data_IF_594972869898
#
_entry.id   IF_594972869898
#
_cell.length_a   1.000
_cell.length_b   1.000
_cell.length_c   1.000
_cell.angle_alpha   90.00
_cell.angle_beta   90.00
_cell.angle_gamma   90.00
#
_symmetry.space_group_name_H-M   'P 1'
#
loop_
_entity.id
_entity.type
_entity.pdbx_description
1 polymer ?
#
# COMPACT_ATOMS: atom_id res chain seq x y z
N UNK A 1 18.23 3.01 27.34
CA UNK A 1 17.47 3.85 27.19
C UNK A 1 15.86 3.62 26.51
N UNK A 2 15.05 3.82 27.53
CA UNK A 2 13.44 3.55 26.89
C UNK A 2 12.82 4.17 26.39
N UNK A 3 13.05 4.61 25.02
CA UNK A 3 12.16 5.01 23.75
C UNK A 3 10.57 4.67 24.10
N UNK A 4 10.24 4.87 24.64
CA UNK A 4 8.26 4.78 24.66
C UNK A 4 7.93 5.97 23.51
N UNK A 5 7.91 5.82 22.19
CA UNK A 5 6.84 6.49 21.16
C UNK A 5 5.57 7.20 21.57
N UNK A 6 5.62 8.30 22.17
CA UNK A 6 4.22 8.79 22.68
C UNK A 6 3.04 7.74 21.20
N UNK A 7 2.26 7.30 21.79
CA UNK A 7 0.77 6.91 20.80
C UNK A 7 0.36 7.99 20.28
N UNK A 8 0.23 8.74 19.16
CA UNK A 8 -0.49 9.63 18.95
C UNK A 8 -1.73 8.93 18.42
N UNK A 9 -2.75 8.45 19.28
CA UNK A 9 -4.02 8.25 18.49
C UNK A 9 -4.31 9.44 17.88
N UNK A 10 -4.33 10.09 17.09
CA UNK A 10 -5.30 11.10 16.24
C UNK A 10 -6.22 10.64 15.78
N UNK A 11 -7.60 10.42 16.60
CA UNK A 11 -8.43 10.12 15.38
C UNK A 11 -9.30 10.89 14.68
N UNK A 12 -8.80 10.75 13.74
CA UNK A 12 -8.34 11.82 12.36
C UNK A 12 -7.41 11.94 11.36
N UNK A 13 -6.67 10.90 11.56
CA UNK A 13 -5.23 11.12 10.60
C UNK A 13 -5.73 10.15 9.42
N UNK A 14 -5.25 9.97 8.58
CA UNK A 14 -5.07 9.38 7.08
C UNK A 14 -3.83 8.82 7.09
N UNK A 15 -3.56 7.40 7.36
CA UNK A 15 -2.36 7.05 6.78
C UNK A 15 -2.17 7.19 5.65
N UNK A 16 -0.73 7.37 5.06
CA UNK A 16 0.04 7.27 3.75
C UNK A 16 0.00 5.45 3.57
N UNK A 17 -0.26 5.29 2.46
CA UNK A 17 -0.02 4.15 1.77
C UNK A 17 0.53 4.14 0.43
N UNK A 18 1.31 2.95 0.11
CA UNK A 18 1.78 2.75 -1.22
C UNK A 18 2.11 1.98 -1.37
N UNK A 19 1.31 1.90 -3.68
CA UNK A 19 0.78 0.48 -3.83
C UNK A 19 2.03 0.51 -4.74
N UNK A 20 2.68 -0.69 -4.81
CA UNK A 20 4.12 -1.05 -5.91
C UNK A 20 3.00 -2.42 -6.88
N UNK A 21 2.63 -1.83 -7.98
CA UNK A 21 2.22 -2.72 -9.02
C UNK A 21 3.31 -3.53 -10.08
N UNK A 22 3.18 -4.70 -9.56
CA UNK A 22 4.38 -5.75 -10.11
C UNK A 22 3.63 -6.75 -10.86
N UNK A 23 4.57 -7.57 -11.76
CA UNK A 23 4.16 -9.06 -12.69
C UNK A 23 5.14 -9.98 -11.90
N UNK A 24 4.85 -10.84 -12.09
CA UNK A 24 5.52 -12.41 -12.45
C UNK A 24 6.29 -12.13 -13.26
N UNK A 25 7.60 -12.75 -13.10
CA UNK A 25 8.75 -12.96 -12.10
C UNK A 25 9.36 -11.87 -11.51
N UNK A 26 8.78 -10.57 -12.04
CA UNK A 26 10.08 -9.33 -11.75
C UNK A 26 9.16 -8.52 -10.48
N UNK A 27 9.34 -9.54 -9.32
CA UNK A 27 8.42 -8.51 -8.14
C UNK A 27 9.53 -7.38 -7.79
N UNK A 28 10.56 -7.68 -7.93
CA UNK A 28 11.48 -6.63 -7.28
C UNK A 28 11.45 -5.01 -7.86
N UNK A 29 10.93 -5.36 -9.09
CA UNK A 29 10.79 -3.49 -9.70
C UNK A 29 9.50 -3.72 -10.32
N UNK A 30 9.15 -2.57 -9.43
CA UNK A 30 8.02 -2.50 -10.05
C UNK A 30 7.66 -1.53 -10.84
N UNK A 31 6.44 -1.81 -11.73
CA UNK A 31 6.00 -0.86 -12.67
C UNK A 31 5.67 0.19 -12.91
N UNK A 32 4.56 0.81 -11.31
CA UNK A 32 4.27 1.92 -11.51
C UNK A 32 3.72 1.56 -9.52
N UNK A 33 4.23 2.75 -9.14
CA UNK A 33 4.21 3.02 -7.75
C UNK A 33 3.47 3.76 -7.82
N UNK A 34 2.16 3.68 -6.70
CA UNK A 34 1.19 4.76 -6.61
C UNK A 34 1.30 5.22 -4.65
N UNK A 35 1.47 6.26 -4.51
CA UNK A 35 1.05 6.93 -2.98
C UNK A 35 -0.25 7.52 -3.25
N UNK A 36 -0.61 7.24 -2.20
CA UNK A 36 -1.89 7.31 -1.63
C UNK A 36 -2.54 7.44 0.07
N UNK A 37 -3.85 8.30 0.51
CA UNK A 37 -3.66 8.16 2.16
C UNK A 37 -4.83 7.71 1.96
N UNK A 38 -5.50 6.82 3.06
CA UNK A 38 -6.32 6.13 3.50
C UNK A 38 -6.76 6.21 5.18
N UNK A 39 -8.18 5.85 5.09
CA UNK A 39 -8.79 6.32 6.85
C UNK A 39 -8.13 4.73 7.71
N UNK A 40 -8.04 3.71 7.44
CA UNK A 40 -7.52 2.48 7.88
C UNK A 40 -7.46 1.96 6.54
N UNK A 41 -6.91 0.44 6.90
CA UNK A 41 -6.27 -0.39 5.98
C UNK A 41 -7.51 -1.43 5.07
N UNK A 42 -8.82 -1.36 5.62
CA UNK A 42 -9.74 -1.72 4.56
C UNK A 42 -10.18 -0.99 3.53
N UNK A 43 -10.29 0.34 3.90
CA UNK A 43 -10.11 1.47 3.20
C UNK A 43 -9.05 1.98 2.07
N UNK A 44 -7.73 1.43 2.93
CA UNK A 44 -6.89 1.20 1.70
C UNK A 44 -6.52 0.16 0.75
N UNK A 45 -7.10 -1.00 1.20
CA UNK A 45 -7.04 -2.35 0.31
C UNK A 45 -8.08 -1.92 -0.77
N UNK A 46 -9.56 -1.95 -0.43
CA UNK A 46 -10.37 -1.23 -1.45
C UNK A 46 -9.69 -0.08 -2.56
N UNK A 47 -9.08 1.08 -1.96
CA UNK A 47 -8.38 2.04 -2.78
C UNK A 47 -7.61 1.52 -3.78
N UNK A 48 -6.59 0.80 -3.50
CA UNK A 48 -5.96 -0.66 -3.40
C UNK A 48 -6.11 -1.17 -4.95
N UNK A 49 -7.27 -1.86 -4.98
CA UNK A 49 -7.55 -2.56 -5.35
C UNK A 49 -8.45 -1.68 -6.88
N UNK A 50 -8.70 -0.46 -6.75
CA UNK A 50 -9.57 0.21 -7.70
C UNK A 50 -8.00 1.32 -8.65
N UNK A 51 -6.68 1.25 -7.95
CA UNK A 51 -5.49 1.92 -8.75
C UNK A 51 -5.16 0.39 -9.64
N UNK A 52 -4.91 -0.68 -8.99
CA UNK A 52 -4.61 -1.75 -9.68
C UNK A 52 -5.46 -2.08 -11.14
N UNK A 53 -6.86 -2.18 -10.98
CA UNK A 53 -7.53 -1.95 -12.01
C UNK A 53 -7.42 -1.12 -13.08
N UNK A 54 -6.96 0.02 -12.49
CA UNK A 54 -7.03 1.14 -13.48
C UNK A 54 -5.69 1.17 -14.02
N UNK A 55 -4.45 0.19 -13.83
CA UNK A 55 -3.26 0.41 -14.19
C UNK A 55 -3.17 -1.00 -15.16
N UNK A 56 -2.86 -0.13 -16.76
CA UNK A 56 -3.17 -0.70 -17.89
C UNK A 56 -1.85 -1.36 -17.29
N UNK A 57 -1.59 -2.70 -17.81
CA UNK A 57 -0.40 -3.92 -18.11
C UNK A 57 -1.05 -5.39 -18.03
N UNK A 58 0.27 -6.66 -17.31
CA UNK A 58 -0.02 -7.81 -17.86
C UNK A 58 -1.54 -8.27 -16.73
N UNK A 59 -2.11 -9.31 -17.36
CA UNK A 59 -3.46 -9.51 -16.58
C UNK A 59 -3.00 -10.48 -15.32
N UNK A 60 -1.76 -10.72 -15.47
CA UNK A 60 -1.15 -11.16 -13.92
C UNK A 60 -0.62 -10.56 -13.18
N UNK A 61 -0.62 -9.12 -13.32
CA UNK A 61 -0.49 -8.12 -12.05
C UNK A 61 -0.86 -8.00 -10.81
N UNK A 62 0.13 -7.91 -10.17
CA UNK A 62 -0.76 -7.44 -8.98
C UNK A 62 -0.02 -6.50 -7.53
N UNK A 63 -0.70 -6.29 -6.73
CA UNK A 63 -0.09 -4.85 -6.32
C UNK A 63 0.45 -5.09 -4.78
N UNK A 64 1.29 -5.07 -4.35
CA UNK A 64 1.70 -4.97 -3.10
C UNK A 64 1.92 -3.41 -2.03
N UNK A 65 0.75 -3.76 -1.24
CA UNK A 65 0.54 -2.61 -0.26
C UNK A 65 1.47 -2.62 0.99
N UNK A 66 1.86 -1.10 0.57
CA UNK A 66 2.56 -0.96 1.96
C UNK A 66 2.37 0.09 2.90
N UNK A 67 1.88 0.61 4.60
CA UNK A 67 2.02 1.91 5.11
C UNK A 67 2.88 2.28 5.55
N UNK A 68 3.04 3.25 5.23
CA UNK A 68 3.93 4.45 5.86
C UNK A 68 3.66 4.91 7.07
N UNK A 69 4.95 4.47 8.24
CA UNK A 69 5.00 4.29 9.72
C UNK A 69 4.60 5.88 10.72
N UNK A 70 5.47 6.90 9.76
CA UNK A 70 5.84 8.14 9.85
C UNK A 70 6.98 8.22 10.43
N UNK A 71 7.67 7.33 10.34
CA UNK A 71 9.39 7.34 10.01
C UNK A 71 10.51 7.10 8.87
N UNK A 72 9.67 7.45 8.02
CA UNK A 72 10.02 6.88 6.83
C UNK A 72 10.05 6.06 6.31
N UNK A 73 9.83 5.12 7.05
CA UNK A 73 9.85 3.36 6.57
C UNK A 73 8.39 2.61 5.86
N UNK A 74 8.28 2.59 4.76
CA UNK A 74 7.27 1.82 4.05
C UNK A 74 7.28 0.15 4.59
N UNK A 75 6.26 -0.20 5.68
CA UNK A 75 6.12 -1.57 6.06
C UNK A 75 5.06 -2.14 5.20
N UNK A 76 5.16 -3.44 4.67
CA UNK A 76 4.27 -4.30 4.20
C UNK A 76 2.60 -4.55 4.60
N UNK A 77 2.31 -4.61 4.33
CA UNK A 77 0.83 -4.31 4.58
C UNK A 77 0.12 -6.42 3.99
N UNK A 78 0.13 -5.78 2.72
CA UNK A 78 -0.66 -7.05 1.60
C UNK A 78 -0.50 -7.08 0.55
N UNK A 79 -0.87 -8.26 -0.30
CA UNK A 79 -0.98 -8.73 -1.75
C UNK A 79 -2.13 -8.22 -2.25
N UNK A 80 -2.39 -7.07 -2.61
CA UNK A 80 -3.84 -6.85 -3.96
C UNK A 80 -3.54 -8.14 -5.00
N UNK A 81 -4.63 -8.48 -5.58
CA UNK A 81 -4.76 -9.49 -6.67
C UNK A 81 -6.35 -8.77 -6.63
N UNK A 82 -6.61 -8.83 -8.50
CA UNK A 82 -7.75 -8.26 -9.41
C UNK A 82 -8.76 -9.64 -8.90
N UNK A 83 -9.91 -9.72 -8.47
CA UNK A 83 -10.75 -10.19 -8.56
C UNK A 83 -11.34 -11.52 -9.87
N UNK A 84 -10.89 -12.28 -9.55
CA UNK A 84 -11.00 -13.34 -10.84
C UNK A 84 -12.61 -13.38 -11.55
#
# INVERSE_FOLDING_TARGET
>A
MTHRPFATYVTGTTDEYRLDVVNDPEVDTPQTVVYFTARDIDAACRQAQRLLDAVDGPADRFGELYVHDGDGTALYCDTIHLPA
#
